data_IF_199741829827
#
_entry.id   IF_199741829827
#
_cell.length_a   1.000
_cell.length_b   1.000
_cell.length_c   1.000
_cell.angle_alpha   90.00
_cell.angle_beta   90.00
_cell.angle_gamma   90.00
#
_symmetry.space_group_name_H-M   'P 1'
#
loop_
_entity.id
_entity.type
_entity.pdbx_description
1 polymer ?
#
# COMPACT_ATOMS: atom_id res chain seq x y z
N UNK A 1 13.19 -26.42 -45.94
CA UNK A 1 12.84 -26.43 -44.28
C UNK A 1 13.31 -25.50 -43.80
N UNK A 2 14.58 -24.96 -43.36
CA UNK A 2 15.24 -24.29 -42.70
C UNK A 2 15.53 -22.86 -42.67
N UNK A 3 14.69 -22.47 -43.85
CA UNK A 3 14.34 -20.89 -43.45
C UNK A 3 13.51 -20.82 -42.42
N UNK A 4 12.48 -21.78 -42.26
CA UNK A 4 11.15 -21.29 -41.56
C UNK A 4 11.56 -21.54 -39.97
N UNK A 5 12.80 -22.44 -39.95
CA UNK A 5 13.29 -22.14 -38.73
C UNK A 5 14.67 -21.47 -37.99
N UNK A 6 14.64 -20.87 -39.09
CA UNK A 6 15.51 -19.80 -38.54
C UNK A 6 14.42 -18.49 -38.73
N UNK A 7 13.79 -18.37 -39.42
CA UNK A 7 12.76 -16.83 -38.96
C UNK A 7 11.74 -17.25 -38.03
N UNK A 8 11.23 -18.23 -37.50
CA UNK A 8 10.91 -18.90 -36.02
C UNK A 8 12.05 -18.42 -34.78
N UNK A 9 12.87 -18.79 -34.82
CA UNK A 9 14.61 -18.39 -33.99
C UNK A 9 14.39 -16.88 -33.56
N UNK A 10 14.35 -16.10 -34.74
CA UNK A 10 14.48 -14.36 -34.52
C UNK A 10 13.12 -13.97 -34.17
N UNK A 11 12.09 -15.26 -34.08
CA UNK A 11 11.04 -14.33 -33.49
C UNK A 11 10.74 -14.43 -32.12
N UNK A 12 11.21 -15.64 -31.52
CA UNK A 12 11.39 -15.83 -29.73
C UNK A 12 11.67 -14.36 -29.15
N UNK A 13 12.47 -13.98 -29.21
CA UNK A 13 12.90 -12.32 -28.32
C UNK A 13 11.77 -11.54 -28.41
N UNK A 14 10.97 -11.31 -29.56
CA UNK A 14 9.84 -10.16 -29.48
C UNK A 14 8.72 -10.94 -28.93
N UNK A 15 8.40 -11.87 -28.95
CA UNK A 15 7.52 -12.78 -27.85
C UNK A 15 8.09 -13.00 -26.44
N UNK A 16 8.96 -13.35 -26.10
CA UNK A 16 9.68 -12.90 -24.83
C UNK A 16 9.34 -11.11 -24.30
N UNK A 17 9.71 -10.43 -24.89
CA UNK A 17 9.62 -8.91 -24.61
C UNK A 17 7.96 -8.60 -24.88
N UNK A 18 7.60 -9.07 -25.30
CA UNK A 18 5.66 -8.93 -25.61
C UNK A 18 5.39 -9.27 -24.41
N UNK A 19 5.68 -10.24 -23.66
CA UNK A 19 4.81 -10.81 -22.43
C UNK A 19 5.09 -10.33 -21.28
N UNK A 20 6.80 -9.19 -21.03
CA UNK A 20 6.28 -8.14 -20.10
C UNK A 20 5.55 -7.10 -19.65
N UNK A 21 4.96 -6.57 -21.34
CA UNK A 21 3.50 -5.71 -20.75
C UNK A 21 2.56 -6.10 -20.06
N UNK A 22 2.13 -6.93 -20.42
CA UNK A 22 0.18 -7.73 -20.03
C UNK A 22 0.92 -7.92 -18.54
N UNK A 23 1.63 -8.08 -17.71
CA UNK A 23 1.64 -8.25 -16.64
C UNK A 23 1.98 -6.81 -16.16
N UNK A 24 2.93 -5.80 -16.54
CA UNK A 24 2.89 -4.75 -16.03
C UNK A 24 2.14 -3.95 -16.14
N UNK A 25 0.91 -4.32 -17.01
CA UNK A 25 -0.19 -3.02 -16.97
C UNK A 25 -1.08 -3.71 -15.75
N UNK A 26 -1.44 -4.44 -15.85
CA UNK A 26 -2.16 -5.41 -14.77
C UNK A 26 -1.70 -4.45 -13.22
N UNK A 27 -0.49 -5.25 -12.82
CA UNK A 27 0.66 -4.85 -11.40
C UNK A 27 0.57 -2.85 -11.38
N UNK A 28 0.70 -2.07 -12.40
CA UNK A 28 0.83 -1.36 -12.25
C UNK A 28 -0.14 -0.26 -12.36
N UNK A 29 -1.14 -0.51 -12.96
CA UNK A 29 -2.05 0.53 -13.15
C UNK A 29 -3.80 0.16 -12.50
N UNK A 30 -3.73 -0.99 -12.54
CA UNK A 30 -5.23 -0.92 -11.76
C UNK A 30 -5.18 -1.40 -10.65
N UNK A 31 -4.36 -2.36 -9.69
CA UNK A 31 -4.08 -2.82 -8.59
C UNK A 31 -2.93 -1.65 -8.14
N UNK A 32 -2.44 -1.18 -8.26
CA UNK A 32 -1.42 -0.32 -7.75
C UNK A 32 -1.91 1.28 -7.67
N UNK A 33 -2.47 1.68 -8.99
CA UNK A 33 -3.13 2.79 -9.54
C UNK A 33 -4.41 3.08 -8.12
N UNK A 34 -5.39 2.30 -8.46
CA UNK A 34 -6.90 2.65 -7.91
C UNK A 34 -6.87 2.48 -6.49
N UNK A 35 -6.46 1.01 -6.04
CA UNK A 35 -6.58 0.69 -4.72
C UNK A 35 -5.80 1.90 -3.76
N UNK A 36 -4.21 2.01 -4.21
CA UNK A 36 -3.41 2.75 -3.41
C UNK A 36 -3.99 4.30 -2.91
N UNK A 37 -4.78 4.95 -4.23
CA UNK A 37 -5.48 5.93 -4.37
C UNK A 37 -6.50 6.28 -3.10
N UNK A 38 -7.14 5.32 -3.41
CA UNK A 38 -8.37 4.97 -2.31
C UNK A 38 -8.15 4.81 -1.25
N UNK A 39 -6.76 3.70 -0.59
CA UNK A 39 -6.47 3.81 0.44
C UNK A 39 -5.63 5.31 1.24
N UNK A 40 -5.06 5.83 0.01
CA UNK A 40 -4.33 7.62 0.66
C UNK A 40 -5.29 8.23 0.58
N UNK A 41 -6.76 8.16 -0.15
CA UNK A 41 -7.60 9.30 0.10
C UNK A 41 -8.48 8.95 1.41
N UNK A 42 -8.73 7.68 1.65
CA UNK A 42 -9.41 7.61 2.96
C UNK A 42 -8.68 7.46 4.36
N UNK A 43 -7.44 7.31 4.09
CA UNK A 43 -6.87 8.06 4.99
C UNK A 43 -6.57 9.49 5.52
N UNK A 44 -6.43 9.91 4.21
CA UNK A 44 -6.43 11.85 4.72
C UNK A 44 -7.82 12.15 5.02
N UNK A 45 -9.16 11.66 4.64
CA UNK A 45 -10.53 11.69 5.03
C UNK A 45 -10.23 11.71 7.25
N UNK A 46 -9.57 9.98 7.68
CA UNK A 46 -9.80 10.01 8.30
C UNK A 46 -8.85 10.91 9.44
N UNK A 47 -7.62 11.08 9.00
CA UNK A 47 -6.87 12.09 9.48
C UNK A 47 -8.30 13.53 9.58
N UNK A 48 -8.32 14.13 9.11
CA UNK A 48 -8.98 15.34 8.78
C UNK A 48 -10.40 15.11 9.82
N UNK A 49 -11.12 13.91 10.00
CA UNK A 49 -11.85 14.13 11.27
C UNK A 49 -11.55 13.49 12.40
N UNK A 50 -10.05 13.33 12.62
CA UNK A 50 -9.50 13.15 14.03
C UNK A 50 -9.12 14.40 14.29
N UNK A 51 -8.30 14.92 13.68
CA UNK A 51 -7.99 16.85 13.33
C UNK A 51 -9.47 16.69 14.33
N UNK A 52 -10.29 17.23 13.62
CA UNK A 52 -11.74 18.14 13.92
C UNK A 52 -12.18 17.64 15.01
N UNK A 53 -12.12 16.20 15.52
CA UNK A 53 -12.78 15.87 17.25
C UNK A 53 -11.92 15.68 17.75
N UNK A 54 -10.48 15.91 17.98
CA UNK A 54 -9.61 16.69 18.31
C UNK A 54 -9.28 17.97 18.92
N UNK A 55 -9.44 18.58 18.26
CA UNK A 55 -9.81 20.41 17.97
C UNK A 55 -11.25 20.76 18.79
N UNK A 56 -11.89 20.16 18.88
CA UNK A 56 -13.68 20.03 19.55
C UNK A 56 -13.42 19.77 20.66
N UNK A 57 -12.37 18.57 21.23
CA UNK A 57 -12.77 18.40 22.49
C UNK A 57 -11.68 19.38 23.50
N UNK A 58 -10.92 19.65 22.98
CA UNK A 58 -9.99 21.25 23.54
C UNK A 58 -10.76 22.54 23.42
N UNK A 59 -11.37 22.62 22.64
CA UNK A 59 -11.96 23.95 22.89
C UNK A 59 -13.32 23.93 23.76
N UNK A 60 -13.59 23.19 24.16
CA UNK A 60 -14.58 22.99 24.97
C UNK A 60 -14.64 22.28 26.10
N UNK A 61 -13.69 22.29 27.02
CA UNK A 61 -13.19 21.63 27.95
C UNK A 61 -13.82 22.01 29.61
N UNK A 62 -14.89 23.19 29.34
CA UNK A 62 -15.44 23.69 30.11
C UNK A 62 -16.79 23.87 30.59
N UNK A 63 -17.63 22.69 29.72
CA UNK A 63 -19.17 22.75 30.26
C UNK A 63 -19.01 20.74 30.10
N UNK A 64 -19.57 20.42 31.06
CA UNK A 64 -19.20 18.86 31.30
C UNK A 64 -20.26 18.26 30.54
N UNK A 65 -21.32 18.59 29.95
CA UNK A 65 -21.74 17.84 28.54
C UNK A 65 -21.20 17.70 27.34
N UNK A 66 -20.47 18.78 27.00
CA UNK A 66 -19.78 18.98 26.14
C UNK A 66 -18.51 17.93 25.94
N UNK A 67 -18.39 18.11 27.07
CA UNK A 67 -16.91 16.97 27.34
C UNK A 67 -17.38 15.97 27.07
N UNK A 68 -18.42 15.13 27.58
CA UNK A 68 -18.69 14.16 27.09
C UNK A 68 -18.71 13.80 25.64
N UNK A 69 -19.16 14.67 25.22
CA UNK A 69 -19.67 14.70 23.77
C UNK A 69 -18.34 14.49 23.24
N UNK A 70 -17.45 15.68 23.39
CA UNK A 70 -15.95 15.44 23.03
C UNK A 70 -15.13 14.37 23.61
N UNK A 71 -15.32 13.63 24.30
CA UNK A 71 -14.80 12.87 24.80
C UNK A 71 -14.98 11.24 24.11
N UNK A 72 -16.06 11.54 23.70
CA UNK A 72 -16.71 10.20 22.45
C UNK A 72 -15.95 10.01 21.05
N UNK A 73 -15.59 11.60 21.05
CA UNK A 73 -15.45 12.06 19.74
C UNK A 73 -13.69 11.71 19.92
N UNK A 74 -13.05 11.61 20.80
CA UNK A 74 -11.58 11.46 20.85
C UNK A 74 -11.15 9.78 21.07
N UNK A 75 -12.45 8.95 21.58
CA UNK A 75 -12.72 7.85 21.66
C UNK A 75 -12.85 7.12 20.30
N UNK A 76 -13.58 8.01 19.69
CA UNK A 76 -14.11 7.54 17.79
C UNK A 76 -13.10 7.89 16.79
N UNK A 77 -12.13 8.98 17.34
CA UNK A 77 -10.56 9.14 16.58
C UNK A 77 -9.87 7.93 16.83
N UNK A 78 -9.33 7.53 18.12
CA UNK A 78 -8.41 6.69 18.10
C UNK A 78 -8.49 5.52 18.14
N UNK A 79 -9.89 4.61 17.93
CA UNK A 79 -10.32 3.89 17.29
C UNK A 79 -10.16 3.94 15.91
N UNK A 80 -10.54 4.58 15.27
CA UNK A 80 -10.18 4.90 13.64
C UNK A 80 -8.39 4.79 13.18
N UNK A 81 -7.87 5.57 13.99
CA UNK A 81 -6.38 5.24 14.02
C UNK A 81 -5.46 3.76 14.35
N UNK A 82 -6.48 3.33 15.10
CA UNK A 82 -6.06 1.88 15.35
C UNK A 82 -6.49 1.17 14.40
N UNK A 83 -7.94 1.08 13.84
CA UNK A 83 -8.17 0.46 12.88
C UNK A 83 -7.12 0.51 11.63
N UNK A 84 -7.02 2.11 11.26
CA UNK A 84 -6.02 2.43 10.01
C UNK A 84 -4.47 1.32 10.26
N UNK A 85 -3.89 1.40 11.83
CA UNK A 85 -2.33 1.11 11.66
C UNK A 85 -2.71 -0.55 11.38
N UNK A 86 -3.81 -1.34 12.13
CA UNK A 86 -3.98 -2.34 12.51
C UNK A 86 -4.29 -2.96 11.42
N UNK A 87 -5.17 -2.68 10.23
CA UNK A 87 -4.79 -3.19 8.66
C UNK A 87 -3.47 -3.28 7.78
N UNK A 88 -2.64 -2.32 8.09
CA UNK A 88 -1.18 -2.10 7.41
C UNK A 88 -0.22 -3.28 8.23
N UNK A 89 -0.29 -3.61 9.67
CA UNK A 89 0.29 -4.28 10.33
C UNK A 89 -0.05 -5.77 9.99
N UNK A 90 -1.12 -5.80 9.61
CA UNK A 90 -1.83 -7.02 9.20
C UNK A 90 -1.69 -7.74 7.87
N UNK A 91 -1.30 -6.28 6.87
CA UNK A 91 -1.03 -6.43 5.82
C UNK A 91 0.08 -7.34 5.51
N UNK A 92 1.09 -6.40 6.38
CA UNK A 92 2.73 -6.71 6.78
C UNK A 92 2.64 -8.61 7.27
N UNK A 93 1.97 -8.82 7.59
CA UNK A 93 1.99 -9.78 8.44
C UNK A 93 1.80 -11.00 7.37
N UNK A 94 0.45 -10.81 6.57
CA UNK A 94 0.11 -11.78 5.77
C UNK A 94 1.31 -11.55 4.00
N UNK A 95 1.65 -10.71 4.10
CA UNK A 95 2.89 -10.36 2.72
C UNK A 95 3.97 -11.08 3.18
N UNK A 96 4.65 -11.34 4.38
CA UNK A 96 5.80 -11.78 4.91
C UNK A 96 5.65 -13.75 5.13
N UNK A 97 4.50 -13.97 5.61
CA UNK A 97 3.99 -14.93 5.57
C UNK A 97 3.83 -15.69 4.30
N UNK A 98 3.36 -15.59 2.84
CA UNK A 98 2.45 -15.95 2.23
C UNK A 98 3.42 -15.59 0.93
N UNK A 99 4.54 -14.34 1.23
CA UNK A 99 5.05 -14.04 0.12
C UNK A 99 6.76 -14.16 0.89
N UNK A 100 7.30 -15.16 0.97
CA UNK A 100 9.07 -15.03 1.96
C UNK A 100 9.88 -14.19 0.97
N UNK A 101 10.16 -12.83 1.72
CA UNK A 101 11.04 -11.96 0.37
C UNK A 101 10.71 -10.44 0.40
N UNK A 102 9.07 -10.56 0.74
CA UNK A 102 8.57 -8.95 0.97
C UNK A 102 9.24 -7.79 0.09
N UNK A 103 9.16 -7.03 0.64
CA UNK A 103 9.67 -5.44 0.40
C UNK A 103 11.60 -4.66 -0.56
N UNK A 104 11.85 -6.69 0.00
CA UNK A 104 13.48 -6.29 -0.08
C UNK A 104 13.86 -7.00 -1.26
N UNK A 105 13.13 -7.52 -2.26
CA UNK A 105 13.42 -7.71 -3.38
C UNK A 105 14.11 -6.82 -4.80
N UNK A 106 14.52 -5.70 -3.53
CA UNK A 106 15.83 -4.75 -4.81
C UNK A 106 17.07 -5.68 -4.64
N UNK A 107 17.28 -5.81 -5.79
CA UNK A 107 18.71 -6.78 -5.81
C UNK A 107 19.96 -5.85 -5.24
N UNK A 108 20.19 -6.35 -3.89
CA UNK A 108 21.29 -5.71 -3.35
C UNK A 108 22.59 -5.70 -3.84
N UNK A 109 23.18 -4.74 -4.81
CA UNK A 109 24.77 -5.46 -5.00
C UNK A 109 25.16 -5.87 -4.11
N UNK A 110 25.86 -7.17 -4.27
CA UNK A 110 27.10 -8.00 -3.00
C UNK A 110 28.52 -7.54 -3.38
N UNK A 111 28.70 -6.77 -2.29
CA UNK A 111 30.02 -6.02 -1.96
C UNK A 111 31.13 -7.45 -2.43
N UNK A 112 31.92 -7.02 -2.82
CA UNK A 112 33.19 -8.13 -3.44
C UNK A 112 33.57 -8.34 -2.05
N UNK A 113 33.70 -9.44 -1.26
CA UNK A 113 34.45 -10.25 -0.38
C UNK A 113 35.75 -10.52 -0.69
N UNK A 114 36.78 -9.88 -0.12
CA UNK A 114 38.38 -10.49 -0.42
C UNK A 114 38.85 -11.27 0.20
N UNK A 115 39.12 -12.45 -0.14
CA UNK A 115 39.89 -13.62 0.07
C UNK A 115 40.82 -13.52 1.47
#
# INVERSE_FOLDING_TARGET
MNKIIALGLLLIPTLALAQQDVKYIIDNIVVAGIIRSLIALFFSLAALYFIWGLVKFINKSGEDKEREGGRQMMIYGIIALAVMVSVWGLVTVVVNTFFPGGYSSLPQPKIPTFP
#
